data_IF_446758549335
#
_entry.id   IF_446758549335
#
_cell.length_a   1.000
_cell.length_b   1.000
_cell.length_c   1.000
_cell.angle_alpha   90.00
_cell.angle_beta   90.00
_cell.angle_gamma   90.00
#
_symmetry.space_group_name_H-M   'P 1'
#
loop_
_entity.id
_entity.type
_entity.pdbx_description
1 polymer ?
#
# COMPACT_ATOMS: atom_id res chain seq x y z
N UNK A 1 0.06 27.60 0.96
CA UNK A 1 -0.24 26.44 0.41
C UNK A 1 -1.46 25.39 1.35
N UNK A 2 -2.69 25.65 1.50
CA UNK A 2 -3.39 24.92 2.35
C UNK A 2 -3.23 23.12 2.48
N UNK A 3 -2.99 22.72 3.52
CA UNK A 3 -2.96 21.35 3.20
C UNK A 3 -4.31 20.67 3.46
N UNK A 4 -4.56 20.21 2.41
CA UNK A 4 -5.97 19.42 2.07
C UNK A 4 -5.98 17.91 3.54
N UNK A 5 -6.40 17.98 4.35
CA UNK A 5 -6.81 17.13 4.86
C UNK A 5 -7.47 15.81 4.22
N UNK A 6 -6.41 14.41 3.62
CA UNK A 6 -6.87 13.85 3.07
C UNK A 6 -7.59 12.72 4.32
N UNK A 7 -8.99 12.80 4.14
CA UNK A 7 -10.07 11.46 4.39
C UNK A 7 -9.56 9.90 3.66
N UNK A 8 -9.32 9.01 5.00
CA UNK A 8 -10.06 7.61 4.51
C UNK A 8 -10.94 7.06 5.19
N UNK A 9 -12.24 6.58 4.17
CA UNK A 9 -12.94 5.87 4.82
C UNK A 9 -13.11 4.51 5.18
N UNK A 10 -12.32 4.35 6.46
CA UNK A 10 -11.83 3.16 7.17
C UNK A 10 -11.73 3.71 9.06
N UNK A 11 -12.03 2.47 9.49
CA UNK A 11 -11.86 2.66 10.65
C UNK A 11 -10.13 2.12 11.06
N UNK A 12 -9.68 3.30 12.16
CA UNK A 12 -8.08 3.11 12.12
C UNK A 12 -8.01 2.30 13.03
N UNK A 13 -7.10 1.35 12.71
CA UNK A 13 -6.92 -0.11 13.96
C UNK A 13 -8.19 -1.32 14.32
N UNK A 14 -8.65 -1.40 13.88
CA UNK A 14 -9.90 -2.40 13.53
C UNK A 14 -9.13 -3.53 12.79
N UNK A 15 -9.60 -4.44 13.76
CA UNK A 15 -9.48 -6.06 13.30
C UNK A 15 -10.10 -6.34 11.76
N UNK A 16 -9.46 -7.18 11.22
CA UNK A 16 -10.03 -8.18 10.14
C UNK A 16 -11.36 -8.25 10.49
N UNK A 17 -12.67 -8.65 9.75
CA UNK A 17 -13.17 -9.68 9.51
C UNK A 17 -13.02 -10.81 9.86
N UNK A 18 -13.43 -11.92 11.07
CA UNK A 18 -12.83 -12.75 11.32
C UNK A 18 -13.22 -14.01 10.26
N UNK A 19 -12.62 -15.11 10.48
CA UNK A 19 -12.85 -16.58 9.55
C UNK A 19 -13.23 -16.19 8.54
N UNK A 20 -12.45 -15.10 7.56
CA UNK A 20 -12.21 -14.43 6.02
C UNK A 20 -10.61 -14.17 6.02
N UNK A 21 -10.53 -15.08 4.43
CA UNK A 21 -9.61 -14.58 4.01
C UNK A 21 -9.35 -13.99 3.04
N UNK A 22 -8.49 -12.61 3.08
CA UNK A 22 -8.98 -11.91 1.62
C UNK A 22 -7.49 -11.88 0.93
N UNK A 23 -7.95 -11.83 -0.79
CA UNK A 23 -6.99 -11.98 -1.55
C UNK A 23 -5.82 -9.93 -1.16
N UNK A 24 -4.63 -9.99 -1.41
CA UNK A 24 -4.03 -9.06 -0.82
C UNK A 24 -3.78 -8.04 -2.39
N UNK A 25 -3.68 -7.09 -2.59
CA UNK A 25 -3.08 -6.36 -3.86
C UNK A 25 -2.56 -4.94 -3.37
N UNK A 26 -1.50 -4.85 -4.03
CA UNK A 26 -0.21 -3.90 -3.50
C UNK A 26 -0.52 -3.36 -4.51
N UNK A 27 -0.72 -1.31 -4.06
CA UNK A 27 -0.58 -0.66 -4.93
C UNK A 27 0.20 0.43 -4.66
N UNK A 28 0.63 0.30 -6.01
CA UNK A 28 2.18 1.18 -6.02
C UNK A 28 1.90 3.02 -6.56
N UNK A 29 2.41 4.33 -6.07
CA UNK A 29 2.07 5.39 -6.52
C UNK A 29 2.99 5.83 -7.45
N UNK A 30 2.31 6.69 -8.44
CA UNK A 30 3.31 7.14 -9.56
C UNK A 30 4.30 8.29 -8.74
N UNK A 31 5.37 8.43 -9.74
CA UNK A 31 5.87 9.63 -9.46
C UNK A 31 5.39 11.04 -8.74
N UNK A 32 5.49 11.58 -7.94
CA UNK A 32 5.21 12.40 -7.41
C UNK A 32 3.85 12.15 -6.55
N UNK A 33 3.19 11.26 -6.20
CA UNK A 33 2.29 11.03 -5.23
C UNK A 33 2.91 10.83 -3.92
N UNK A 34 2.07 10.89 -2.82
CA UNK A 34 2.19 11.37 -1.17
C UNK A 34 1.47 9.79 -0.93
N UNK A 35 1.89 9.31 0.11
CA UNK A 35 1.36 7.85 0.46
C UNK A 35 -0.32 7.41 0.33
N UNK A 36 -1.01 8.22 0.15
CA UNK A 36 -2.70 8.34 0.29
C UNK A 36 -2.96 8.85 -0.79
N UNK A 37 -1.71 8.92 -1.99
CA UNK A 37 -2.66 9.61 -3.39
C UNK A 37 -3.72 8.63 -3.87
N UNK A 38 -3.22 7.32 -3.79
CA UNK A 38 -4.46 6.33 -4.07
C UNK A 38 -5.27 6.41 -2.58
N UNK A 39 -6.05 6.61 -2.36
CA UNK A 39 -6.71 6.48 -0.64
C UNK A 39 -7.79 5.73 -1.01
N UNK A 40 -8.66 6.50 -1.75
CA UNK A 40 -10.16 6.08 -2.97
C UNK A 40 -9.83 4.92 -3.43
N UNK A 41 -9.54 4.54 -3.72
CA UNK A 41 -8.98 3.42 -4.81
C UNK A 41 -8.46 2.08 -3.71
N UNK A 42 -7.88 2.26 -2.72
CA UNK A 42 -7.55 1.71 -1.52
C UNK A 42 -8.88 1.50 -0.82
N UNK A 43 -9.81 2.50 -0.46
CA UNK A 43 -10.91 2.09 0.10
C UNK A 43 -12.19 1.30 -0.52
N UNK A 44 -11.78 1.55 -2.05
CA UNK A 44 -13.00 0.74 -2.69
C UNK A 44 -12.31 -0.62 -2.96
N UNK A 45 -11.52 -1.01 -3.13
CA UNK A 45 -10.90 -2.39 -2.83
C UNK A 45 -11.09 -3.20 -1.59
N UNK A 46 -10.38 -2.31 -0.62
CA UNK A 46 -11.42 -2.86 0.76
C UNK A 46 -12.04 -3.38 0.91
N UNK A 47 -13.42 -2.46 0.34
CA UNK A 47 -14.55 -2.33 0.62
C UNK A 47 -15.40 -3.52 -0.55
N UNK A 48 -14.77 -4.15 -1.78
CA UNK A 48 -14.82 -5.45 -2.37
C UNK A 48 -14.04 -6.31 -1.73
N UNK A 49 -13.50 -6.20 -0.94
CA UNK A 49 -13.48 -7.59 0.15
C UNK A 49 -11.93 -8.07 -0.13
N UNK A 50 -10.43 -7.28 -0.46
CA UNK A 50 -9.37 -6.90 -0.58
C UNK A 50 -8.71 -6.84 0.64
N UNK A 51 -7.50 -6.75 1.02
CA UNK A 51 -6.36 -6.27 1.35
C UNK A 51 -5.78 -5.48 0.80
N UNK A 52 -5.35 -3.93 0.78
CA UNK A 52 -4.91 -2.96 0.09
C UNK A 52 -3.82 -2.67 0.93
N UNK A 53 -2.58 -2.71 0.48
CA UNK A 53 -1.35 -2.41 0.96
C UNK A 53 -0.59 -1.39 -0.25
N UNK A 54 -0.48 -0.13 0.49
CA UNK A 54 0.08 0.80 -0.23
C UNK A 54 1.63 1.26 0.48
N UNK A 55 2.37 0.82 -0.47
CA UNK A 55 3.68 1.08 -0.05
C UNK A 55 4.58 2.40 0.12
N UNK A 56 5.33 2.97 0.98
CA UNK A 56 5.55 4.37 0.66
C UNK A 56 7.33 4.18 0.41
N UNK A 57 7.80 4.63 -0.85
CA UNK A 57 8.85 4.47 -1.55
C UNK A 57 9.74 5.41 -0.97
N UNK A 58 11.31 5.18 -0.56
CA UNK A 58 12.14 5.93 -0.29
C UNK A 58 12.79 6.47 -1.87
N UNK A 59 12.87 7.83 -1.97
CA UNK A 59 13.52 8.13 -3.30
C UNK A 59 11.87 9.07 -3.94
N UNK A 60 10.83 8.45 -3.25
CA UNK A 60 10.22 9.78 -4.42
C UNK A 60 9.78 11.02 -3.24
N UNK A 61 8.94 11.56 -3.95
CA UNK A 61 8.74 13.44 -3.53
C UNK A 61 8.52 12.91 -1.77
N UNK A 62 7.46 12.51 -1.05
CA UNK A 62 7.11 12.00 -0.39
C UNK A 62 8.48 11.46 0.82
N UNK A 63 9.31 10.32 0.88
CA UNK A 63 9.97 9.80 0.95
C UNK A 63 12.01 10.38 0.95
N UNK A 64 12.70 10.18 2.21
CA UNK A 64 13.58 10.90 2.28
C UNK A 64 14.64 9.56 2.57
N UNK A 65 16.00 10.25 1.91
CA UNK A 65 16.24 11.11 1.09
C UNK A 65 15.54 11.01 -0.71
N UNK A 66 15.74 12.04 -1.35
CA UNK A 66 14.66 11.91 -2.26
C UNK A 66 15.74 11.65 -3.67
N UNK A 67 15.38 10.58 -4.40
CA UNK A 67 16.34 9.91 -5.69
C UNK A 67 15.79 10.86 -6.96
N UNK A 68 16.45 11.48 -7.63
CA UNK A 68 16.38 12.59 -8.90
C UNK A 68 16.21 11.19 -10.31
N UNK A 69 17.44 10.13 -10.00
CA UNK A 69 17.04 9.20 -11.06
C UNK A 69 16.23 8.34 -11.49
N UNK A 70 15.41 8.19 -12.60
CA UNK A 70 14.42 7.56 -13.51
C UNK A 70 14.91 6.05 -13.19
N UNK A 71 16.40 5.93 -13.76
CA UNK A 71 16.78 4.36 -13.52
C UNK A 71 17.15 3.70 -12.74
N UNK A 72 17.28 4.29 -11.70
CA UNK A 72 17.08 4.38 -10.11
C UNK A 72 15.94 4.12 -9.32
N UNK A 73 15.02 5.27 -9.75
CA UNK A 73 13.71 4.53 -9.09
C UNK A 73 12.95 3.60 -10.06
N UNK A 74 13.10 2.96 -11.00
CA UNK A 74 12.38 1.58 -11.93
C UNK A 74 13.12 0.65 -11.15
N UNK A 75 14.40 0.69 -11.29
CA UNK A 75 14.89 -0.65 -10.49
C UNK A 75 15.28 -0.84 -8.94
N UNK A 76 14.57 0.15 -8.09
CA UNK A 76 14.53 0.23 -6.47
C UNK A 76 13.23 0.01 -6.41
N UNK A 77 12.17 0.29 -6.80
CA UNK A 77 10.90 0.71 -6.77
C UNK A 77 10.06 -1.00 -6.08
N UNK A 78 10.84 -1.76 -7.91
CA UNK A 78 9.98 -3.05 -7.18
C UNK A 78 10.99 -3.63 -5.71
N UNK A 79 11.51 -3.38 -5.52
CA UNK A 79 12.18 -4.44 -3.99
C UNK A 79 11.96 -3.75 -2.99
N UNK A 80 11.51 -2.63 -3.00
CA UNK A 80 10.85 -1.83 -1.73
C UNK A 80 9.33 -2.53 -1.67
N UNK A 81 8.52 -2.34 -2.99
CA UNK A 81 7.04 -2.91 -2.89
C UNK A 81 7.01 -4.15 -2.41
N UNK A 82 7.72 -5.12 -2.77
CA UNK A 82 8.59 -6.85 -2.63
C UNK A 82 8.67 -6.64 -1.06
N UNK A 83 9.53 -5.40 -0.36
CA UNK A 83 9.72 -5.57 1.06
C UNK A 83 8.50 -5.14 1.84
N UNK A 84 7.75 -3.75 1.30
CA UNK A 84 6.77 -3.67 2.07
C UNK A 84 5.62 -4.92 2.10
N UNK A 85 5.20 -5.44 1.22
CA UNK A 85 4.28 -6.55 0.99
C UNK A 85 4.55 -7.69 2.10
N UNK A 86 5.88 -7.85 1.54
CA UNK A 86 6.40 -8.99 3.01
C UNK A 86 6.39 -8.63 4.54
N UNK A 87 6.48 -7.42 4.67
CA UNK A 87 6.23 -7.21 6.14
C UNK A 87 4.76 -7.01 6.50
N UNK A 88 4.06 -6.37 5.30
CA UNK A 88 2.74 -6.49 5.63
C UNK A 88 1.96 -7.97 6.12
N UNK A 89 2.48 -9.13 4.74
CA UNK A 89 1.97 -10.23 5.41
C UNK A 89 2.63 -10.94 6.25
N UNK A 90 4.02 -10.56 6.71
CA UNK A 90 3.80 -10.78 7.93
C UNK A 90 3.83 -10.32 9.26
N UNK A 91 2.88 -9.39 9.39
CA UNK A 91 1.90 -8.98 10.75
C UNK A 91 0.96 -9.63 10.99
N UNK A 92 0.68 -9.84 12.40
CA UNK A 92 0.69 -10.53 13.19
C UNK A 92 -1.22 -10.34 12.82
N UNK A 93 -1.74 -9.01 12.82
CA UNK A 93 -2.99 -8.61 12.67
C UNK A 93 -3.52 -8.54 11.35
N UNK A 94 -2.66 -8.93 10.15
CA UNK A 94 -3.10 -9.35 9.35
C UNK A 94 -3.21 -11.00 8.48
N UNK A 95 -1.76 -11.28 8.79
CA UNK A 95 -0.99 -12.79 8.76
C UNK A 95 -1.69 -13.71 8.77
N UNK A 96 -3.43 -13.41 9.67
CA UNK A 96 -4.45 -14.79 10.08
C UNK A 96 -5.85 -14.17 8.65
N UNK A 97 -5.69 -13.10 8.12
CA UNK A 97 -6.85 -13.12 7.11
C UNK A 97 -6.44 -12.86 6.17
N UNK A 98 -5.45 -12.92 5.25
CA UNK A 98 -4.73 -12.99 3.78
C UNK A 98 -4.67 -14.06 3.29
N UNK A 99 -4.75 -14.50 2.30
CA UNK A 99 -5.12 -15.34 1.43
C UNK A 99 -3.71 -15.30 0.32
N UNK A 100 -2.11 -15.67 0.66
CA UNK A 100 -1.40 -15.31 0.30
C UNK A 100 -1.02 -16.62 -0.67
N UNK A 101 -2.40 -17.06 -1.96
CA UNK A 101 -2.40 -17.46 -2.98
C UNK A 101 -2.72 -16.88 -4.26
N UNK A 102 -3.57 -15.70 -3.59
CA UNK A 102 -4.28 -14.42 -3.86
C UNK A 102 -3.38 -13.13 -4.21
N UNK A 103 -2.65 -12.88 -4.74
CA UNK A 103 -1.42 -11.81 -4.56
C UNK A 103 -1.82 -11.03 -5.90
N UNK A 104 -2.08 -9.75 -5.80
CA UNK A 104 -2.07 -8.49 -7.30
C UNK A 104 -1.61 -7.28 -7.02
N UNK A 105 -1.13 -7.06 -8.05
CA UNK A 105 -0.20 -5.31 -7.74
C UNK A 105 -0.97 -4.55 -8.98
N UNK A 106 -0.94 -3.48 -8.66
CA UNK A 106 -1.88 -2.57 -9.55
C UNK A 106 -0.76 -0.79 -9.00
N UNK A 107 -0.85 -0.09 -10.41
CA UNK A 107 0.38 1.82 -10.00
C UNK A 107 0.36 1.47 -11.31
#
# INVERSE_FOLDING_TARGET
MASETIQVDATRDASPAPDHRFPVVSISLGRGGGPLGHHALAAALTRAGFIAVVPTYVGNPSGYPRVLSRVRILIDRPRQAEAALSAALANPRLSASEDANRIGTAG
#
